data_IF_388331019756
#
_entry.id   IF_388331019756
#
_cell.length_a   1.000
_cell.length_b   1.000
_cell.length_c   1.000
_cell.angle_alpha   90.00
_cell.angle_beta   90.00
_cell.angle_gamma   90.00
#
_symmetry.space_group_name_H-M   'P 1'
#
loop_
_entity.id
_entity.type
_entity.pdbx_description
1 polymer ?
#
# COMPACT_ATOMS: atom_id res chain seq x y z
N UNK A 1 9.77 -18.27 0.19
CA UNK A 1 10.27 -16.89 0.37
C UNK A 1 9.34 -16.42 -0.54
N UNK A 2 9.43 -16.74 -1.81
CA UNK A 2 9.10 -16.27 -2.86
C UNK A 2 7.85 -16.20 -3.38
N UNK A 3 7.33 -17.12 -3.39
CA UNK A 3 6.22 -17.70 -3.59
C UNK A 3 5.48 -16.71 -3.08
N UNK A 4 5.46 -16.70 -1.36
CA UNK A 4 4.68 -15.60 -1.00
C UNK A 4 4.23 -13.74 -1.64
N UNK A 5 5.62 -13.64 -1.76
CA UNK A 5 5.64 -12.14 -2.69
C UNK A 5 4.95 -12.20 -4.01
N UNK A 6 4.93 -13.50 -4.68
CA UNK A 6 4.78 -13.48 -6.08
C UNK A 6 2.71 -13.57 -5.54
N UNK A 7 2.14 -14.18 -4.61
CA UNK A 7 0.94 -14.24 -4.75
C UNK A 7 0.65 -12.80 -3.94
N UNK A 8 1.09 -12.23 -3.18
CA UNK A 8 0.79 -10.41 -3.02
C UNK A 8 0.80 -9.94 -3.84
N UNK A 9 2.07 -9.79 -4.77
CA UNK A 9 2.02 -9.35 -6.37
C UNK A 9 0.62 -9.28 -7.54
N UNK A 10 0.48 -10.37 -7.41
CA UNK A 10 -0.85 -10.93 -8.06
C UNK A 10 -2.09 -10.71 -7.78
N UNK A 11 -2.37 -10.47 -6.62
CA UNK A 11 -3.47 -9.69 -5.73
C UNK A 11 -3.33 -8.25 -5.97
N UNK A 12 -2.23 -8.12 -6.51
CA UNK A 12 -1.95 -6.45 -6.58
C UNK A 12 -2.28 -6.25 -8.39
N UNK A 13 -2.05 -6.93 -8.95
CA UNK A 13 -1.71 -6.92 -10.43
C UNK A 13 -3.03 -6.43 -10.74
N UNK A 14 -4.41 -6.83 -10.46
CA UNK A 14 -5.43 -6.36 -11.08
C UNK A 14 -6.28 -5.14 -10.70
N UNK A 15 -5.55 -4.44 -9.48
CA UNK A 15 -5.51 -2.69 -9.04
C UNK A 15 -4.75 -2.63 -10.07
N UNK A 16 -3.91 -2.73 -10.48
CA UNK A 16 -2.61 -1.81 -11.43
C UNK A 16 -3.06 -1.81 -12.66
N UNK A 17 -3.67 -2.96 -13.02
CA UNK A 17 -4.51 -2.46 -14.72
C UNK A 17 -5.68 -1.90 -14.52
N UNK A 18 -6.54 -2.14 -13.21
CA UNK A 18 -7.47 -1.17 -13.66
C UNK A 18 -7.16 0.70 -13.67
N UNK A 19 -6.24 0.77 -12.37
CA UNK A 19 -5.34 2.19 -12.55
C UNK A 19 -4.84 2.89 -14.07
N UNK A 20 -4.13 1.75 -15.12
CA UNK A 20 -3.96 1.65 -16.33
C UNK A 20 -5.22 2.45 -17.38
N UNK A 21 -5.99 1.48 -16.87
CA UNK A 21 -7.62 1.72 -17.88
C UNK A 21 -8.14 2.91 -17.67
N UNK A 22 -7.55 3.62 -16.37
CA UNK A 22 -8.52 4.64 -16.32
C UNK A 22 -7.81 6.06 -16.34
N UNK A 23 -6.83 5.43 -17.14
CA UNK A 23 -5.42 6.43 -17.35
C UNK A 23 -4.83 7.23 -16.25
N UNK A 24 -5.09 6.76 -15.10
CA UNK A 24 -4.39 7.48 -13.92
C UNK A 24 -3.02 7.16 -13.38
N UNK A 25 -2.49 6.50 -14.12
CA UNK A 25 -1.08 6.31 -14.25
C UNK A 25 -0.90 5.78 -15.83
N UNK A 26 0.51 5.91 -16.36
CA UNK A 26 1.48 5.54 -17.16
C UNK A 26 1.69 4.26 -16.77
N UNK A 27 2.38 3.53 -17.66
CA UNK A 27 2.64 2.18 -17.88
C UNK A 27 4.36 2.56 -16.85
N UNK A 28 4.89 2.92 -17.53
CA UNK A 28 6.11 3.65 -16.59
C UNK A 28 6.19 4.30 -15.39
N UNK A 29 5.19 4.40 -14.87
CA UNK A 29 4.90 4.87 -12.92
C UNK A 29 4.62 3.43 -12.70
N UNK A 30 3.13 2.76 -13.24
CA UNK A 30 2.76 1.37 -12.48
C UNK A 30 4.15 0.33 -12.61
N UNK A 31 5.02 0.03 -14.01
CA UNK A 31 6.28 -0.41 -13.81
C UNK A 31 6.81 0.14 -12.36
N UNK A 32 7.11 1.31 -11.92
CA UNK A 32 7.92 1.74 -10.93
C UNK A 32 7.28 1.69 -9.55
N UNK A 33 5.31 1.32 -9.49
CA UNK A 33 4.93 0.94 -8.46
C UNK A 33 4.92 -0.72 -8.22
N UNK A 34 5.36 -1.24 -8.99
CA UNK A 34 5.10 -2.52 -9.18
C UNK A 34 6.70 -3.14 -8.12
N UNK A 35 7.84 -2.74 -8.76
CA UNK A 35 9.27 -2.17 -8.75
C UNK A 35 9.40 -1.93 -7.13
N UNK A 36 8.83 -0.76 -6.84
CA UNK A 36 9.14 -0.74 -5.66
C UNK A 36 8.08 -1.14 -4.10
N UNK A 37 7.26 -1.68 -4.78
CA UNK A 37 6.54 -2.67 -3.62
C UNK A 37 7.63 -4.26 -3.70
N UNK A 38 7.60 -4.59 -4.89
CA UNK A 38 8.40 -5.82 -4.54
C UNK A 38 9.23 -5.92 -3.89
N UNK A 39 10.04 -4.91 -4.17
CA UNK A 39 11.64 -4.21 -2.92
C UNK A 39 10.80 -4.11 -2.11
N UNK A 40 10.00 -3.35 -0.98
CA UNK A 40 9.04 -3.42 0.00
C UNK A 40 9.01 -5.14 0.44
N UNK A 41 8.06 -5.61 -0.39
CA UNK A 41 7.92 -7.39 -0.10
C UNK A 41 9.04 -8.01 0.32
N UNK A 42 10.10 -7.89 -0.15
CA UNK A 42 11.17 -8.88 -0.48
C UNK A 42 12.32 -8.36 1.09
N UNK A 43 11.98 -6.89 1.38
CA UNK A 43 12.14 -6.55 2.85
C UNK A 43 11.81 -6.87 4.04
N UNK A 44 10.24 -7.26 3.44
CA UNK A 44 9.92 -7.54 4.74
C UNK A 44 9.94 -9.32 5.48
N UNK A 45 10.16 -10.01 4.35
CA UNK A 45 10.55 -11.47 4.02
C UNK A 45 12.18 -11.72 4.59
N UNK A 46 12.36 -10.69 4.91
CA UNK A 46 13.88 -10.89 5.77
C UNK A 46 13.77 -11.91 6.57
N UNK A 47 14.42 -12.64 6.85
CA UNK A 47 15.05 -13.37 8.71
C UNK A 47 15.03 -12.10 9.23
N UNK A 48 15.95 -11.23 9.64
CA UNK A 48 15.52 -10.10 11.28
C UNK A 48 14.58 -9.12 10.73
N UNK A 49 13.36 -9.40 10.78
CA UNK A 49 12.03 -8.42 10.90
C UNK A 49 12.26 -7.02 11.69
N UNK A 50 12.08 -5.74 10.68
CA UNK A 50 12.55 -4.71 11.78
C UNK A 50 11.60 -3.70 11.43
N UNK A 51 11.14 -2.95 12.48
CA UNK A 51 9.98 -1.99 12.37
C UNK A 51 9.55 -0.94 11.27
N UNK A 52 11.20 -0.76 11.23
CA UNK A 52 11.38 0.40 10.05
C UNK A 52 10.92 -0.05 8.88
N UNK A 53 10.89 -1.37 8.25
CA UNK A 53 10.82 -2.05 7.53
C UNK A 53 8.75 -1.97 6.93
N UNK A 54 8.40 -2.16 8.04
CA UNK A 54 6.87 -2.14 8.32
C UNK A 54 6.47 -0.59 7.83
N UNK A 55 6.79 0.38 8.79
CA UNK A 55 6.79 1.72 8.60
C UNK A 55 6.90 2.08 7.60
N UNK A 56 8.43 1.95 6.49
CA UNK A 56 8.45 2.75 5.19
C UNK A 56 7.49 1.91 4.26
N UNK A 57 7.11 0.47 5.07
CA UNK A 57 5.59 0.34 3.59
C UNK A 57 4.94 0.99 3.66
N UNK A 58 4.16 1.17 4.96
CA UNK A 58 3.11 1.94 5.58
C UNK A 58 3.04 3.13 4.97
N UNK A 59 4.16 4.28 5.14
CA UNK A 59 4.28 4.82 4.55
C UNK A 59 4.18 5.33 2.94
N UNK A 60 5.01 4.74 2.28
CA UNK A 60 4.60 4.48 0.86
C UNK A 60 3.45 4.20 0.32
N UNK A 61 2.09 3.38 1.18
CA UNK A 61 1.19 2.56 0.72
C UNK A 61 0.49 4.18 0.56
N UNK A 62 0.61 4.64 1.85
CA UNK A 62 -0.28 5.95 2.27
C UNK A 62 0.01 7.18 1.50
N UNK A 63 1.35 7.60 1.09
CA UNK A 63 1.77 8.24 0.23
C UNK A 63 1.20 7.68 -1.73
N UNK A 64 0.94 7.05 -1.79
CA UNK A 64 0.62 6.38 -3.48
C UNK A 64 -1.23 6.71 -2.91
N UNK A 65 -1.64 6.11 -2.03
CA UNK A 65 -3.51 6.90 -1.94
C UNK A 65 -3.32 8.20 -1.88
N UNK A 66 -3.00 9.02 -1.86
CA UNK A 66 -2.35 10.58 -1.33
C UNK A 66 -2.40 11.06 -2.88
N UNK A 67 -1.82 10.14 -3.72
CA UNK A 67 -1.04 10.77 -5.18
C UNK A 67 -2.34 10.18 -5.97
N UNK A 68 -2.87 9.28 -5.35
CA UNK A 68 -4.15 8.73 -6.51
C UNK A 68 -5.44 9.28 -6.13
N UNK A 69 -5.65 10.43 -4.95
CA UNK A 69 -6.75 10.78 -4.70
C UNK A 69 -6.20 12.00 -4.97
N UNK A 70 -5.20 12.84 -4.89
CA UNK A 70 -4.77 14.50 -5.53
C UNK A 70 -5.13 14.14 -7.42
N UNK A 71 -4.84 13.41 -8.12
CA UNK A 71 -4.72 12.74 -9.48
C UNK A 71 -6.09 12.73 -9.86
N UNK A 72 -7.08 11.83 -8.60
CA UNK A 72 -8.72 11.78 -9.04
C UNK A 72 -9.06 13.30 -9.50
N UNK A 73 -8.93 13.92 -8.44
CA UNK A 73 -9.32 15.42 -8.38
C UNK A 73 -8.94 16.45 -9.09
N UNK A 74 -7.73 15.89 -9.75
CA UNK A 74 -7.29 16.61 -11.26
C UNK A 74 -8.02 16.27 -12.65
N UNK A 75 -8.01 14.78 -12.40
CA UNK A 75 -8.68 14.31 -14.05
C UNK A 75 -9.99 14.43 -13.52
N UNK A 76 -10.81 14.34 -12.67
CA UNK A 76 -12.35 14.38 -12.24
C UNK A 76 -12.57 12.74 -12.84
N UNK A 77 -12.00 12.21 -11.93
CA UNK A 77 -12.19 10.54 -12.50
C UNK A 77 -12.69 10.05 -11.52
N UNK A 78 -14.02 9.61 -11.37
CA UNK A 78 -14.63 8.97 -10.20
C UNK A 78 -14.87 7.54 -10.04
N UNK A 79 -14.62 7.40 -11.42
CA UNK A 79 -14.22 5.65 -11.48
C UNK A 79 -13.18 4.46 -11.24
N UNK A 80 -13.94 3.69 -10.46
CA UNK A 80 -13.00 2.45 -10.09
C UNK A 80 -12.90 3.16 -8.60
N UNK A 81 -13.77 4.26 -7.85
CA UNK A 81 -12.80 4.83 -6.78
C UNK A 81 -12.85 4.27 -5.58
N UNK A 82 -14.00 3.47 -5.43
CA UNK A 82 -13.84 2.38 -3.80
C UNK A 82 -13.31 1.36 -4.15
N UNK A 83 -13.10 0.36 -4.99
CA UNK A 83 -12.41 -0.82 -5.63
C UNK A 83 -10.85 -0.30 -4.99
N UNK A 84 -10.38 0.56 -5.92
CA UNK A 84 -9.02 1.34 -5.73
C UNK A 84 -8.41 1.74 -4.29
N UNK A 85 -9.21 2.49 -3.85
CA UNK A 85 -8.76 3.12 -2.60
C UNK A 85 -9.39 2.16 -0.97
N UNK A 86 -10.16 1.48 -1.65
CA UNK A 86 -10.03 0.24 -0.52
C UNK A 86 -9.08 -0.74 -0.67
N UNK A 87 -8.79 -1.10 -1.86
CA UNK A 87 -7.73 -2.15 -1.95
C UNK A 87 -6.18 -2.04 -1.14
N UNK A 88 -5.79 -0.44 -1.75
CA UNK A 88 -4.84 0.14 -0.72
C UNK A 88 -5.02 0.35 0.64
N UNK A 89 -6.16 0.45 1.52
CA UNK A 89 -6.36 0.84 2.46
C UNK A 89 -6.22 -0.49 3.47
N UNK A 90 -7.08 -1.48 2.73
CA UNK A 90 -6.97 -2.81 3.35
C UNK A 90 -5.44 -3.24 3.27
N UNK A 91 -4.92 -3.05 2.53
CA UNK A 91 -3.49 -3.47 2.58
C UNK A 91 -2.15 -2.76 3.77
N UNK A 92 -2.72 -1.22 4.02
CA UNK A 92 -2.42 -0.53 4.90
C UNK A 92 -2.69 -0.83 6.25
N UNK A 93 -3.73 -1.03 6.43
CA UNK A 93 -4.61 -1.97 7.58
C UNK A 93 -3.77 -3.40 7.86
N UNK A 94 -3.24 -3.89 7.13
CA UNK A 94 -3.09 -5.10 7.00
C UNK A 94 -1.44 -5.27 7.34
N UNK A 95 -0.88 -4.41 7.28
CA UNK A 95 0.41 -3.93 7.48
C UNK A 95 0.28 -3.85 8.80
N UNK A 96 -0.51 -2.63 9.25
CA UNK A 96 -0.16 -2.68 10.44
C UNK A 96 -0.35 -3.30 11.82
N UNK A 97 -1.73 -4.27 11.06
CA UNK A 97 -2.13 -5.26 12.13
C UNK A 97 -1.08 -6.39 12.75
N UNK A 98 -0.19 -6.73 11.02
CA UNK A 98 0.69 -7.30 11.36
C UNK A 98 2.17 -6.37 12.12
N UNK A 99 2.02 -5.63 12.45
CA UNK A 99 3.43 -4.81 13.03
C UNK A 99 2.86 -4.53 13.75
N UNK A 100 1.56 -4.60 14.40
CA UNK A 100 1.54 -3.95 16.12
C UNK A 100 1.44 -5.73 16.75
N UNK A 101 1.01 -6.74 16.33
CA UNK A 101 1.16 -7.99 16.52
C UNK A 101 2.87 -8.33 16.61
N UNK A 102 3.42 -7.86 16.09
CA UNK A 102 4.86 -8.32 16.38
C UNK A 102 5.98 -7.26 17.10
N UNK A 103 5.54 -6.19 16.71
CA UNK A 103 6.03 -5.29 18.29
C UNK A 103 4.84 -4.23 18.64
N UNK A 104 4.11 -5.20 19.95
CA UNK A 104 3.09 -4.64 20.65
C UNK A 104 3.74 -3.08 21.49
N UNK A 105 4.91 -3.31 21.72
CA UNK A 105 5.65 -2.29 23.22
C UNK A 105 5.77 -0.42 22.06
N UNK A 106 5.65 -0.75 20.93
CA UNK A 106 5.86 0.97 19.84
C UNK A 106 4.97 1.47 20.08
N UNK A 107 4.53 2.10 21.31
CA UNK A 107 2.70 3.07 21.13
C UNK A 107 2.83 3.92 19.81
N UNK A 108 3.36 4.59 19.47
CA UNK A 108 3.68 5.26 18.18
C UNK A 108 2.94 4.11 16.95
N UNK A 109 3.42 3.47 17.17
CA UNK A 109 2.75 2.38 15.99
C UNK A 109 0.75 2.48 16.17
N UNK A 110 0.20 2.32 17.44
CA UNK A 110 -0.97 2.62 17.70
C UNK A 110 -1.24 3.60 17.39
N UNK A 111 -1.00 4.64 17.10
CA UNK A 111 -1.11 5.97 17.81
C UNK A 111 -1.59 6.47 16.02
N UNK A 112 -0.38 5.85 14.86
CA UNK A 112 -0.50 6.06 13.65
C UNK A 112 -1.69 5.34 12.91
N UNK A 113 -1.57 3.78 13.43
CA UNK A 113 -2.84 3.21 12.91
C UNK A 113 -4.29 4.08 13.40
N UNK A 114 -4.73 4.54 14.26
CA UNK A 114 -5.82 5.18 14.69
C UNK A 114 -5.74 6.82 13.75
N UNK A 115 -4.71 7.17 13.52
CA UNK A 115 -4.16 8.36 12.90
C UNK A 115 -5.30 8.11 11.57
N UNK A 116 -4.25 7.01 11.00
CA UNK A 116 -4.74 6.34 9.44
C UNK A 116 -6.17 6.38 9.69
N UNK A 117 -6.97 5.37 10.33
CA UNK A 117 -8.11 5.21 10.13
C UNK A 117 -8.82 6.60 10.48
N UNK A 118 -8.97 7.05 11.37
CA UNK A 118 -9.51 8.88 11.24
C UNK A 118 -9.79 9.49 10.36
N UNK A 119 -8.25 9.11 9.55
CA UNK A 119 -8.17 9.98 7.98
C UNK A 119 -9.04 8.90 6.70
N UNK A 120 -9.61 8.25 7.07
CA UNK A 120 -9.80 6.89 6.34
C UNK A 120 -11.17 7.05 6.29
N UNK A 121 -12.04 7.10 7.30
CA UNK A 121 -13.51 7.43 7.97
C UNK A 121 -13.93 8.78 7.41
#
# INVERSE_FOLDING_TARGET
MAELVHLHLESTLRELEEMERIELFNLNEIKSIIKRRKNLEYRLQRMKKSKEDYLRYIEYETNLLNLIRKRRKRLVIEDKRTEIDLSIAKRICKLFRVAKLRFPEDEKLWLDDIEFCKKMV
#
